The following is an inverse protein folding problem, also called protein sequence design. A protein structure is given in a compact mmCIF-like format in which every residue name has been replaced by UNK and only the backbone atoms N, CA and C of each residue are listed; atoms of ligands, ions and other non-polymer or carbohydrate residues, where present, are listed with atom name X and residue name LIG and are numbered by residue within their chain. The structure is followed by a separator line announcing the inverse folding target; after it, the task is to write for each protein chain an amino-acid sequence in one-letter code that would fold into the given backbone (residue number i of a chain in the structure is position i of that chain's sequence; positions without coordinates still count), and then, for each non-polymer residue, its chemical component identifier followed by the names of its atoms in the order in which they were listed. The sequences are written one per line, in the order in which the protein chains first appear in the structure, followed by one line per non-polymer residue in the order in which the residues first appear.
data_IF_449073811179
#
_entry.id   IF_449073811179
#
_cell.length_a   1.000
_cell.length_b   1.000
_cell.length_c   1.000
_cell.angle_alpha   90.00
_cell.angle_beta   90.00
_cell.angle_gamma   90.00
#
_symmetry.space_group_name_H-M   'P 1'
#
loop_
_entity.id
_entity.type
_entity.pdbx_description
1 polymer ?
#
# COMPACT_ATOMS: atom_id res chain seq x y z
N UNK A 1 31.30 24.61 23.37
CA UNK A 1 31.12 23.46 23.77
C UNK A 1 29.82 21.93 23.79
N UNK A 2 30.80 21.29 23.27
CA UNK A 2 30.23 20.30 21.84
C UNK A 2 29.92 19.27 23.44
N UNK A 3 28.60 18.71 22.78
CA UNK A 3 28.09 17.88 24.13
C UNK A 3 28.07 16.27 23.81
N UNK A 4 28.55 15.62 24.72
CA UNK A 4 29.27 14.37 24.46
C UNK A 4 28.39 13.02 24.27
N UNK A 5 26.98 13.66 24.02
CA UNK A 5 25.66 13.19 24.24
C UNK A 5 25.34 12.44 22.56
N UNK A 6 25.68 13.93 21.44
CA UNK A 6 25.69 13.27 20.17
C UNK A 6 27.01 12.69 19.51
N UNK A 7 28.21 12.49 19.80
CA UNK A 7 29.07 11.42 19.64
C UNK A 7 29.07 10.40 19.94
N UNK A 8 28.23 9.74 21.38
CA UNK A 8 28.03 8.73 21.44
C UNK A 8 27.27 7.67 20.75
N UNK A 9 25.70 8.07 20.28
CA UNK A 9 25.62 7.89 18.83
C UNK A 9 25.96 7.15 17.77
N UNK A 10 26.90 8.58 17.23
CA UNK A 10 27.35 8.42 16.44
C UNK A 10 28.57 7.30 16.46
N UNK A 11 28.91 6.87 17.10
CA UNK A 11 30.43 6.15 17.05
C UNK A 11 29.49 4.36 17.48
N UNK A 12 28.56 4.11 18.25
CA UNK A 12 28.05 3.15 18.32
C UNK A 12 26.75 2.60 17.12
N UNK A 13 26.99 3.20 15.84
CA UNK A 13 26.61 3.07 14.83
C UNK A 13 27.84 1.57 14.05
N UNK A 14 29.32 2.23 14.24
CA UNK A 14 30.34 2.08 13.28
C UNK A 14 30.80 0.37 13.89
N UNK A 15 30.85 -0.06 14.72
CA UNK A 15 31.24 -1.04 15.75
C UNK A 15 30.79 -2.21 15.97
N UNK A 16 29.52 -2.21 15.52
CA UNK A 16 28.43 -3.82 15.97
C UNK A 16 27.76 -4.21 14.56
N UNK A 17 28.29 -5.07 13.27
CA UNK A 17 27.49 -5.31 12.60
C UNK A 17 26.68 -5.96 12.62
N UNK A 18 26.31 -6.97 14.03
CA UNK A 18 25.25 -7.73 14.32
C UNK A 18 23.64 -7.14 14.74
N UNK A 19 24.16 -5.81 14.82
CA UNK A 19 22.85 -5.20 15.51
C UNK A 19 22.37 -4.38 14.76
N UNK A 20 22.81 -4.13 13.41
CA UNK A 20 22.61 -3.44 12.21
C UNK A 20 20.88 -4.48 11.13
N UNK A 21 21.62 -5.95 11.57
CA UNK A 21 20.58 -6.89 11.33
C UNK A 21 19.52 -6.86 11.65
N UNK A 22 19.50 -6.79 13.49
CA UNK A 22 18.50 -6.48 14.19
C UNK A 22 17.49 -5.94 14.41
N UNK A 23 17.95 -4.39 13.65
CA UNK A 23 16.92 -3.56 13.35
C UNK A 23 16.59 -3.19 12.43
N UNK A 24 17.17 -3.94 11.12
CA UNK A 24 16.12 -4.10 9.65
C UNK A 24 14.80 -4.87 9.83
N UNK A 25 15.26 -5.59 10.96
CA UNK A 25 13.68 -6.74 11.51
C UNK A 25 12.50 -5.66 11.78
N UNK A 26 12.81 -4.89 12.91
CA UNK A 26 12.06 -4.03 13.41
C UNK A 26 10.96 -3.26 12.41
N UNK A 27 11.87 -2.87 11.35
CA UNK A 27 11.22 -1.78 10.58
C UNK A 27 10.25 -3.16 9.60
N UNK A 28 10.49 -3.75 9.52
CA UNK A 28 10.02 -5.07 8.32
C UNK A 28 8.72 -5.85 8.71
N UNK A 29 8.67 -5.24 10.01
CA UNK A 29 7.06 -5.49 10.53
C UNK A 29 6.02 -4.50 10.97
N UNK A 30 5.70 -3.70 9.67
CA UNK A 30 4.63 -2.92 10.20
C UNK A 30 3.45 -3.44 9.08
N UNK A 31 2.95 -4.86 9.98
CA UNK A 31 1.36 -5.50 9.38
C UNK A 31 0.48 -4.62 8.95
N UNK A 32 0.04 -3.32 9.15
CA UNK A 32 -0.91 -2.52 8.86
C UNK A 32 -0.35 -0.67 9.12
N UNK A 33 -0.35 -0.23 8.13
CA UNK A 33 -0.45 1.25 8.33
C UNK A 33 -1.37 1.99 7.91
N UNK A 34 -2.21 2.92 8.32
CA UNK A 34 -3.27 3.45 8.01
C UNK A 34 -2.27 5.42 7.83
N UNK A 35 -2.33 5.95 6.98
CA UNK A 35 -1.76 7.16 6.70
C UNK A 35 -3.62 8.06 6.28
N UNK A 36 -3.06 9.12 7.39
CA UNK A 36 -4.54 10.36 6.97
C UNK A 36 -3.48 11.68 6.76
N UNK A 37 -3.43 12.95 5.58
CA UNK A 37 -2.96 13.51 5.50
C UNK A 37 -4.45 14.42 5.11
N UNK A 38 -4.34 15.48 5.94
CA UNK A 38 -5.16 16.75 6.46
C UNK A 38 -5.40 17.58 5.08
N UNK A 39 -6.55 18.66 4.62
CA UNK A 39 -6.24 19.09 3.94
C UNK A 39 -5.30 20.25 4.16
N UNK A 40 -4.72 20.88 3.08
CA UNK A 40 -3.81 22.56 3.55
C UNK A 40 -2.15 21.89 4.07
N UNK A 41 -2.26 20.65 4.30
CA UNK A 41 -1.31 20.43 5.31
C UNK A 41 -0.23 19.13 4.52
N UNK A 42 0.92 19.48 4.49
CA UNK A 42 2.02 18.29 3.86
C UNK A 42 2.18 16.77 4.82
N UNK A 43 2.32 17.44 6.60
CA UNK A 43 2.47 16.47 7.79
C UNK A 43 0.67 15.73 6.94
N UNK A 44 0.63 14.45 8.05
CA UNK A 44 -0.37 13.60 8.23
C UNK A 44 -0.57 13.00 9.70
N UNK A 45 -1.19 12.21 9.90
CA UNK A 45 -1.15 11.28 10.93
C UNK A 45 -1.08 9.61 10.53
N UNK A 46 -0.39 8.93 11.39
CA UNK A 46 -0.34 7.76 10.71
C UNK A 46 -0.83 6.64 12.32
N UNK A 47 -1.73 5.49 11.73
CA UNK A 47 -1.72 4.70 12.45
C UNK A 47 -1.25 3.05 12.57
N UNK A 48 -0.40 2.74 13.21
CA UNK A 48 0.76 1.49 12.60
C UNK A 48 -0.29 0.65 13.93
N UNK A 49 -0.22 -0.93 13.50
CA UNK A 49 -0.95 -1.66 13.74
C UNK A 49 0.44 -2.49 14.47
N UNK A 50 0.79 -2.99 15.64
CA UNK A 50 1.71 -3.72 16.06
C UNK A 50 2.42 -3.39 17.29
N UNK A 51 2.43 -2.16 17.63
CA UNK A 51 2.81 -2.04 19.23
C UNK A 51 1.18 -1.48 20.23
N UNK A 52 1.19 -2.03 21.03
CA UNK A 52 0.44 -1.43 22.24
C UNK A 52 -0.10 -0.72 22.15
N UNK A 53 -1.77 -0.24 22.29
CA UNK A 53 -2.32 0.94 22.24
C UNK A 53 -1.90 2.06 20.91
N UNK A 54 -2.26 1.62 19.61
CA UNK A 54 -2.15 1.75 18.80
C UNK A 54 -3.06 3.96 18.96
N UNK A 55 -1.97 4.68 19.01
CA UNK A 55 -2.50 6.26 18.74
C UNK A 55 -1.84 6.71 17.34
N UNK A 56 -2.22 7.51 17.14
CA UNK A 56 -2.22 7.88 15.63
C UNK A 56 -0.98 9.06 16.27
N UNK A 57 -0.11 9.03 15.31
CA UNK A 57 1.48 9.74 15.19
C UNK A 57 1.34 10.68 14.26
N UNK A 58 2.48 11.84 14.25
CA UNK A 58 2.70 12.85 13.64
C UNK A 58 3.72 12.25 12.10
N UNK A 59 3.74 12.27 10.87
CA UNK A 59 4.33 11.76 9.71
C UNK A 59 5.38 12.47 9.36
N UNK A 60 6.11 12.65 9.11
CA UNK A 60 7.64 13.57 8.21
C UNK A 60 6.09 14.08 7.14
N UNK A 61 6.53 15.19 6.62
CA UNK A 61 6.33 15.94 5.50
C UNK A 61 6.01 14.48 4.15
N UNK A 62 4.60 14.42 3.95
CA UNK A 62 4.33 13.29 3.00
C UNK A 62 4.52 14.08 1.38
N UNK A 63 5.01 14.93 1.44
CA UNK A 63 5.61 15.70 0.33
C UNK A 63 6.51 15.05 -0.82
N UNK A 64 7.18 15.11 0.65
CA UNK A 64 9.03 15.04 0.30
C UNK A 64 9.68 13.30 0.57
N UNK A 65 10.49 13.13 -0.10
CA UNK A 65 11.15 11.81 -0.46
C UNK A 65 11.94 11.53 0.57
N UNK A 66 11.30 12.22 2.00
CA UNK A 66 12.17 11.60 2.98
C UNK A 66 11.58 10.70 3.43
N UNK A 67 12.34 9.44 3.99
CA UNK A 67 12.00 8.24 4.47
C UNK A 67 10.84 8.29 5.79
N UNK A 68 9.88 8.45 5.08
CA UNK A 68 8.05 8.25 5.72
C UNK A 68 7.95 7.05 5.16
N UNK A 69 6.67 6.32 6.09
CA UNK A 69 5.64 5.49 5.72
C UNK A 69 5.46 5.13 4.66
N UNK A 70 4.49 5.81 4.05
CA UNK A 70 3.83 5.85 2.41
C UNK A 70 5.53 5.92 1.45
N UNK A 71 6.54 6.55 1.49
CA UNK A 71 7.45 6.62 0.65
C UNK A 71 7.92 4.91 1.10
N UNK A 72 8.18 4.58 2.08
CA UNK A 72 8.91 3.66 2.73
C UNK A 72 8.19 1.89 1.69
N UNK A 73 6.69 2.06 2.11
CA UNK A 73 6.37 1.01 1.85
C UNK A 73 5.99 1.28 0.09
N UNK A 74 6.16 2.01 -0.80
CA UNK A 74 6.54 2.55 -2.07
C UNK A 74 7.99 1.86 -3.09
N UNK A 75 8.73 1.98 -2.07
CA UNK A 75 10.36 2.26 -2.19
C UNK A 75 10.26 1.45 -3.73
N UNK A 76 9.52 0.75 -4.01
CA UNK A 76 9.87 -0.55 -5.42
C UNK A 76 8.78 -0.26 -5.92
N UNK A 77 8.14 0.49 -5.97
CA UNK A 77 6.81 1.25 -6.81
C UNK A 77 7.72 2.30 -7.69
N UNK A 78 7.87 3.22 -6.99
CA UNK A 78 9.03 4.35 -7.11
C UNK A 78 10.00 4.29 -7.76
N UNK A 79 10.70 3.13 -7.71
CA UNK A 79 12.55 3.05 -7.99
C UNK A 79 12.28 0.96 -8.46
N UNK A 80 13.00 0.62 -9.55
CA UNK A 80 13.35 -0.55 -10.05
C UNK A 80 13.67 -1.63 -8.91
N UNK A 81 12.97 -2.73 -9.27
CA UNK A 81 13.66 -3.65 -8.00
C UNK A 81 13.60 -5.06 -9.19
N UNK A 82 14.70 -5.33 -8.52
CA UNK A 82 14.88 -7.26 -9.29
C UNK A 82 13.81 -8.47 -8.78
N UNK A 83 13.54 -8.22 -7.48
CA UNK A 83 12.81 -8.89 -6.78
C UNK A 83 10.94 -8.47 -6.10
N UNK A 84 10.85 -7.18 -6.93
CA UNK A 84 9.61 -6.97 -6.39
C UNK A 84 8.74 -6.65 -7.73
N UNK A 85 7.84 -7.36 -8.05
CA UNK A 85 6.43 -6.58 -8.71
C UNK A 85 5.37 -6.37 -8.48
N UNK A 86 4.54 -5.53 -9.20
CA UNK A 86 3.86 -4.91 -8.69
C UNK A 86 2.50 -4.87 -9.72
N UNK A 87 1.59 -4.80 -9.31
CA UNK A 87 0.25 -4.31 -10.66
C UNK A 87 -0.14 -2.59 -9.90
N UNK A 88 -0.02 -1.66 -10.66
CA UNK A 88 -0.42 0.10 -10.07
C UNK A 88 -1.69 -0.24 -10.56
N UNK A 89 -3.09 0.23 -10.04
CA UNK A 89 -4.42 0.65 -10.60
C UNK A 89 -4.64 2.15 -10.18
N UNK A 90 -5.23 3.15 -11.36
CA UNK A 90 -5.71 4.38 -10.66
C UNK A 90 -6.99 5.01 -11.66
N UNK A 91 -8.08 5.50 -11.33
CA UNK A 91 -8.59 6.12 -12.00
C UNK A 91 -8.53 7.19 -12.81
N UNK A 92 -6.99 7.94 -12.34
CA UNK A 92 -6.69 9.08 -12.94
C UNK A 92 -5.46 8.73 -12.64
N UNK A 93 -4.78 8.35 -13.70
CA UNK A 93 -3.35 7.69 -13.51
C UNK A 93 -2.68 8.80 -13.71
N UNK A 94 -0.96 8.83 -13.62
CA UNK A 94 -0.17 10.15 -13.61
C UNK A 94 0.09 10.07 -15.01
N UNK A 95 0.54 11.12 -15.90
CA UNK A 95 0.51 11.56 -16.54
C UNK A 95 -0.07 10.66 -18.12
N UNK A 96 -1.51 10.39 -17.54
CA UNK A 96 -2.55 9.82 -18.82
C UNK A 96 -3.45 10.66 -19.14
N UNK A 97 -3.92 11.07 -19.93
CA UNK A 97 -5.42 11.97 -20.46
C UNK A 97 -6.16 11.25 -19.65
N UNK A 98 -7.45 11.77 -19.05
CA UNK A 98 -8.29 11.46 -18.51
C UNK A 98 -9.37 10.60 -19.08
N UNK A 99 -8.87 9.32 -18.56
CA UNK A 99 -10.02 8.43 -19.04
C UNK A 99 -10.85 8.27 -18.37
N UNK A 100 -12.72 8.06 -18.81
CA UNK A 100 -13.61 7.77 -18.07
C UNK A 100 -13.43 6.49 -17.56
N UNK A 101 -13.25 6.22 -16.15
CA UNK A 101 -13.16 4.24 -16.01
C UNK A 101 -14.44 4.18 -15.33
N UNK A 102 -15.18 3.13 -14.96
CA UNK A 102 -16.12 3.28 -14.19
C UNK A 102 -15.72 2.84 -12.06
N UNK A 103 -14.51 3.26 -12.00
CA UNK A 103 -14.14 2.81 -10.92
C UNK A 103 -13.17 4.07 -10.33
N UNK A 104 -13.37 4.02 -9.19
CA UNK A 104 -12.56 5.32 -8.06
C UNK A 104 -11.46 4.66 -7.48
N UNK A 105 -11.63 3.33 -7.29
CA UNK A 105 -10.44 2.27 -7.26
C UNK A 105 -9.02 2.94 -7.19
N UNK A 106 -8.10 3.42 -6.26
CA UNK A 106 -6.23 3.15 -6.83
C UNK A 106 -5.74 2.53 -5.49
N UNK A 107 -4.22 2.52 -6.14
CA UNK A 107 -3.99 1.27 -5.22
C UNK A 107 -2.45 0.58 -5.76
N UNK A 108 -2.17 -0.16 -5.07
CA UNK A 108 -0.74 -0.57 -5.56
C UNK A 108 -0.80 -2.39 -5.37
N UNK A 109 -0.62 -3.15 -5.86
CA UNK A 109 -0.29 -4.85 -5.46
C UNK A 109 0.71 -5.13 -5.58
N UNK A 110 1.44 -5.58 -4.71
CA UNK A 110 2.76 -5.99 -4.85
C UNK A 110 3.46 -7.58 -4.32
N UNK A 111 4.28 -7.99 -4.61
CA UNK A 111 4.91 -9.33 -4.64
C UNK A 111 6.27 -9.62 -5.05
N UNK A 112 7.13 -10.43 -4.00
CA UNK A 112 8.43 -11.03 -4.53
C UNK A 112 8.04 -12.38 -4.93
N UNK A 113 8.02 -12.75 -6.49
CA UNK A 113 8.11 -14.01 -6.96
C UNK A 113 9.08 -14.95 -6.23
N UNK A 114 10.23 -14.59 -5.98
CA UNK A 114 11.20 -15.39 -4.95
C UNK A 114 11.25 -15.59 -3.56
N UNK A 115 10.30 -15.22 -3.40
CA UNK A 115 10.20 -15.07 -1.60
C UNK A 115 8.40 -15.78 -0.98
N UNK A 116 8.27 -16.62 -0.64
CA UNK A 116 7.02 -16.90 -0.29
C UNK A 116 6.36 -16.09 0.76
N UNK A 117 5.45 -16.00 0.78
CA UNK A 117 4.33 -14.32 1.51
C UNK A 117 5.36 -13.48 1.52
N UNK A 118 5.65 -13.08 1.03
CA UNK A 118 6.49 -11.56 0.13
C UNK A 118 5.35 -10.64 -0.19
N UNK A 119 4.45 -10.41 0.23
CA UNK A 119 3.06 -9.32 -0.67
C UNK A 119 2.56 -8.42 0.13
N UNK A 120 2.27 -7.33 -0.50
CA UNK A 120 1.69 -6.19 -0.21
C UNK A 120 0.79 -5.63 -0.83
N UNK A 121 -0.55 -5.26 -0.39
CA UNK A 121 -1.62 -4.76 -1.04
C UNK A 121 -1.29 -3.10 -0.25
N UNK A 122 -1.68 -1.75 -1.09
CA UNK A 122 -1.93 -0.82 -1.01
C UNK A 122 -2.63 -0.04 -1.38
N UNK A 123 -4.11 0.90 -0.86
CA UNK A 123 -4.99 1.31 -1.22
C UNK A 123 -4.90 2.83 -0.71
N UNK A 124 -5.09 4.12 -1.82
CA UNK A 124 -4.62 5.11 -1.18
C UNK A 124 -6.28 6.01 -2.55
N UNK A 125 -6.42 7.39 -2.12
CA UNK A 125 -7.11 8.26 -2.64
C UNK A 125 -6.32 9.21 -2.94
N UNK A 126 -5.31 9.21 -3.36
CA UNK A 126 -4.43 10.38 -4.43
C UNK A 126 -4.66 10.17 -5.90
N UNK A 127 -5.43 10.87 -6.83
CA UNK A 127 -5.26 11.10 -8.09
C UNK A 127 -4.01 10.79 -9.09
N UNK A 128 -3.18 10.55 -9.60
CA UNK A 128 -1.90 11.02 -10.27
C UNK A 128 -0.87 10.70 -9.30
N UNK A 129 -1.14 9.10 -8.87
CA UNK A 129 -0.05 8.53 -7.69
C UNK A 129 -0.16 7.12 -7.90
N UNK A 130 0.65 6.48 -7.37
CA UNK A 130 2.07 6.59 -7.79
C UNK A 130 2.85 6.91 -9.08
N UNK A 131 4.08 7.83 -9.15
CA UNK A 131 4.74 7.20 -10.36
C UNK A 131 5.35 6.42 -10.76
N UNK A 132 4.53 5.28 -11.19
CA UNK A 132 5.31 3.88 -11.19
C UNK A 132 6.63 4.24 -12.33
N UNK A 133 8.04 3.55 -11.17
CA UNK A 133 9.34 3.74 -11.91
C UNK A 133 10.12 4.97 -12.14
N UNK A 134 9.41 5.91 -11.59
CA UNK A 134 9.68 7.30 -12.28
C UNK A 134 9.82 8.58 -11.14
N UNK A 135 10.06 7.70 -9.65
CA UNK A 135 10.30 8.40 -8.64
C UNK A 135 9.46 9.06 -7.69
N UNK A 136 9.65 9.18 -6.26
CA UNK A 136 8.28 9.79 -5.33
C UNK A 136 8.13 11.04 -6.08
N UNK A 137 6.57 11.24 -6.43
CA UNK A 137 6.41 13.26 -6.63
C UNK A 137 5.17 12.76 -6.33
N UNK A 138 4.16 13.47 -5.07
CA UNK A 138 3.03 13.86 -4.26
C UNK A 138 2.56 14.97 -5.84
N UNK A 139 1.40 14.62 -6.32
CA UNK A 139 0.99 15.96 -6.63
C UNK A 139 0.38 16.84 -6.01
N UNK A 140 0.78 18.20 -6.48
CA UNK A 140 0.90 19.52 -5.86
C UNK A 140 -0.58 19.71 -5.99
N UNK A 141 -1.29 19.19 -7.19
CA UNK A 141 -2.89 19.69 -6.95
C UNK A 141 -3.78 18.88 -5.90
N UNK A 142 -3.47 18.15 -5.25
CA UNK A 142 -3.90 17.31 -4.36
C UNK A 142 -2.80 17.29 -3.04
N UNK A 143 -2.31 18.35 -2.51
CA UNK A 143 -1.59 19.17 -1.32
C UNK A 143 -2.81 20.05 -0.29
N UNK A 144 -4.00 20.74 -1.37
CA UNK A 144 -4.95 21.12 -0.53
C UNK A 144 -6.19 20.10 -0.14
N UNK A 145 -5.78 18.82 -0.84
CA UNK A 145 -7.34 17.69 -0.40
C UNK A 145 -6.52 16.77 1.07
N UNK A 146 -7.42 16.07 1.46
CA UNK A 146 -6.94 15.24 2.52
C UNK A 146 -7.07 13.84 1.71
N UNK A 147 -6.00 13.11 2.35
CA UNK A 147 -6.05 11.84 1.55
C UNK A 147 -5.48 10.84 2.58
N UNK A 148 -6.17 9.15 2.15
CA UNK A 148 -5.63 8.24 2.71
C UNK A 148 -4.84 7.08 2.03
N UNK A 149 -4.23 6.39 3.17
CA UNK A 149 -3.26 5.33 2.60
C UNK A 149 -3.23 4.73 3.72
N UNK A 150 -4.11 2.97 3.65
CA UNK A 150 -3.79 2.08 3.37
C UNK A 150 -2.75 1.25 2.86
N UNK A 151 -1.92 0.34 4.30
CA UNK A 151 -0.41 -0.52 3.43
C UNK A 151 -1.19 -1.75 4.18
N UNK A 152 -1.09 -3.00 3.70
CA UNK A 152 -1.21 -3.90 4.25
C UNK A 152 -0.30 -4.96 3.77
N UNK A 153 0.23 -5.55 4.61
CA UNK A 153 0.81 -6.82 4.37
C UNK A 153 0.11 -7.93 4.22
N UNK A 154 0.10 -8.84 3.23
CA UNK A 154 -0.53 -9.94 2.90
C UNK A 154 -0.11 -11.23 2.05
N UNK A 155 -0.99 -12.36 3.30
CA UNK A 155 0.13 -13.93 2.36
C UNK A 155 0.08 -13.63 0.68
N UNK A 156 0.23 -14.69 -0.04
CA UNK A 156 0.48 -14.37 -1.88
C UNK A 156 -0.66 -15.49 -2.01
N UNK A 157 -1.28 -16.79 -0.88
CA UNK A 157 -2.33 -16.83 -1.00
C UNK A 157 -3.65 -15.81 -1.41
N UNK A 158 -3.78 -15.13 -0.89
CA UNK A 158 -4.75 -13.59 -1.26
C UNK A 158 -4.54 -12.98 -2.30
N UNK A 159 -3.84 -13.13 -2.88
CA UNK A 159 -3.30 -12.29 -4.07
C UNK A 159 -4.57 -12.67 -5.02
N UNK A 160 -5.05 -13.58 -5.53
CA UNK A 160 -6.00 -14.22 -6.60
C UNK A 160 -7.69 -13.86 -5.63
N UNK A 161 -8.15 -14.00 -4.33
CA UNK A 161 -9.03 -13.16 -3.82
C UNK A 161 -9.17 -11.63 -4.00
N UNK A 162 -7.96 -11.10 -3.78
CA UNK A 162 -8.11 -9.40 -4.31
C UNK A 162 -7.95 -9.21 -5.29
N UNK A 163 -7.45 -10.07 -6.92
CA UNK A 163 -7.50 -9.70 -8.00
C UNK A 163 -9.09 -10.25 -8.10
N UNK A 164 -9.87 -11.26 -7.59
CA UNK A 164 -11.14 -10.63 -8.17
C UNK A 164 -11.98 -10.00 -7.02
N UNK A 165 -11.95 -9.53 -6.32
CA UNK A 165 -12.02 -8.16 -5.84
C UNK A 165 -11.95 -6.92 -7.04
N UNK A 166 -10.53 -6.80 -7.08
CA UNK A 166 -10.14 -5.53 -7.85
C UNK A 166 -11.13 -5.98 -9.26
N UNK A 167 -11.35 -7.22 -10.20
CA UNK A 167 -11.82 -7.11 -11.00
C UNK A 167 -13.36 -6.92 -11.05
N UNK A 168 -13.84 -6.81 -9.34
CA UNK A 168 -15.46 -6.01 -9.08
C UNK A 168 -15.14 -5.05 -9.20
N UNK A 169 -14.11 -3.88 -8.58
CA UNK A 169 -13.80 -2.56 -8.96
C UNK A 169 -13.78 -2.12 -10.00
N UNK A 170 -13.07 -3.17 -11.07
CA UNK A 170 -13.40 -2.79 -12.69
C UNK A 170 -11.86 -1.36 -12.66
N UNK A 171 -10.89 -1.30 -11.26
CA UNK A 171 -9.51 0.00 -11.80
C UNK A 171 -9.06 -0.12 -13.21
N UNK A 172 -8.30 0.87 -13.66
CA UNK A 172 -7.81 1.41 -14.84
C UNK A 172 -6.34 0.87 -14.06
N UNK A 173 -5.58 -0.71 -14.76
CA UNK A 173 -4.26 -1.06 -14.81
C UNK A 173 -3.86 0.42 -15.52
N UNK A 174 -2.34 0.81 -15.11
CA UNK A 174 -1.64 1.54 -15.46
C UNK A 174 -0.01 1.43 -15.57
N UNK A 175 -0.22 0.24 -14.82
CA UNK A 175 1.78 -0.43 -14.74
C UNK A 175 1.05 -1.89 -14.35
N UNK A 176 1.90 -2.70 -14.87
CA UNK A 176 2.13 -4.42 -14.74
C UNK A 176 3.13 -4.98 -15.00
N UNK A 177 4.22 -5.53 -13.81
CA UNK A 177 5.57 -5.99 -14.22
C UNK A 177 5.57 -7.69 -13.75
N UNK A 178 4.32 -7.86 -13.38
CA UNK A 178 4.16 -9.40 -12.20
C UNK A 178 4.38 -10.39 -13.92
N UNK A 179 5.30 -11.45 -13.70
CA UNK A 179 5.37 -12.27 -14.65
C UNK A 179 4.62 -13.64 -14.90
N UNK A 180 4.35 -13.84 -16.71
CA UNK A 180 3.23 -14.51 -16.87
C UNK A 180 2.82 -15.65 -15.84
N UNK A 181 4.06 -16.20 -15.74
CA UNK A 181 4.15 -17.86 -14.32
C UNK A 181 3.28 -17.38 -13.15
N UNK A 182 3.36 -15.60 -12.52
CA UNK A 182 2.74 -16.12 -11.48
C UNK A 182 0.71 -15.34 -12.04
N UNK A 183 0.91 -14.57 -13.19
CA UNK A 183 -0.12 -14.40 -13.86
C UNK A 183 -0.91 -15.44 -14.11
N UNK A 184 -0.48 -16.48 -14.92
CA UNK A 184 -1.05 -17.84 -15.35
C UNK A 184 -1.61 -18.93 -13.98
N UNK A 185 -0.42 -18.86 -13.38
CA UNK A 185 -0.90 -19.88 -11.79
C UNK A 185 -2.17 -18.97 -11.29
N UNK A 186 -2.42 -17.42 -11.19
CA UNK A 186 -3.99 -16.96 -10.83
C UNK A 186 -4.35 -16.79 -11.93
N UNK A 187 -5.85 -17.64 -11.85
CA UNK A 187 -6.86 -17.62 -12.49
C UNK A 187 -7.38 -16.36 -12.28
N UNK A 188 -8.00 -15.52 -11.64
CA UNK A 188 -8.52 -14.08 -11.15
C UNK A 188 -7.13 -13.11 -11.33
N UNK A 189 -6.28 -13.35 -11.55
CA UNK A 189 -4.91 -12.21 -11.39
C UNK A 189 -4.71 -12.16 -13.05
N UNK A 190 -5.05 -13.47 -13.70
CA UNK A 190 -4.82 -13.04 -15.38
C UNK A 190 -5.89 -12.94 -15.42
N UNK A 191 -7.79 -12.87 -15.25
CA UNK A 191 -8.58 -12.06 -16.01
C UNK A 191 -8.73 -10.71 -15.73
N UNK A 192 -8.01 -10.28 -14.78
CA UNK A 192 -7.96 -8.89 -14.14
C UNK A 192 -7.21 -8.03 -15.04
N UNK A 193 -5.80 -8.55 -15.42
CA UNK A 193 -4.56 -7.62 -16.40
C UNK A 193 -5.00 -8.02 -17.91
N UNK A 194 -5.98 -8.88 -17.86
CA UNK A 194 -6.40 -8.80 -19.35
C UNK A 194 -7.64 -8.12 -19.62
N UNK A 195 -8.51 -7.52 -18.28
CA UNK A 195 -9.26 -6.52 -18.76
C UNK A 195 -10.14 -7.17 -19.14
N UNK A 196 -10.79 -8.49 -18.63
CA UNK A 196 -12.08 -9.15 -18.82
C UNK A 196 -12.71 -8.69 -17.85
N UNK A 197 -14.19 -8.15 -18.56
CA UNK A 197 -15.02 -7.42 -17.56
C UNK A 197 -16.46 -8.44 -17.50
N UNK A 198 -16.30 -10.07 -17.75
CA UNK A 198 -17.67 -10.14 -17.30
C UNK A 198 -17.61 -10.91 -16.21
N UNK A 199 -18.34 -10.63 -15.29
CA UNK A 199 -18.34 -10.82 -13.88
C UNK A 199 -19.55 -11.36 -13.76
N UNK A 200 -20.19 -13.01 -13.62
CA UNK A 200 -21.05 -12.86 -12.98
C UNK A 200 -21.49 -12.63 -12.08
N UNK A 201 -22.84 -12.44 -11.22
CA UNK A 201 -23.02 -11.78 -10.01
C UNK A 201 -22.99 -12.95 -8.75
N UNK A 202 -23.09 -12.97 -7.49
CA UNK A 202 -23.26 -11.46 -7.23
C UNK A 202 -22.01 -10.46 -7.28
N UNK A 203 -22.36 -8.98 -7.55
CA UNK A 203 -21.65 -7.66 -8.09
C UNK A 203 -21.32 -7.33 -6.14
N UNK A 204 -21.10 -8.06 -5.88
CA UNK A 204 -21.39 -7.61 -4.10
C UNK A 204 -20.39 -8.69 -3.55
N UNK A 205 -19.07 -8.37 -2.87
CA UNK A 205 -18.31 -9.01 -2.18
C UNK A 205 -17.84 -8.52 -1.12
N UNK A 206 -17.69 -9.42 0.14
CA UNK A 206 -17.21 -9.18 1.31
C UNK A 206 -16.55 -10.20 1.98
N UNK A 207 -15.21 -9.71 1.41
CA UNK A 207 -14.00 -10.63 2.03
C UNK A 207 -13.67 -10.73 3.09
N UNK A 208 -12.87 -11.49 4.08
CA UNK A 208 -12.40 -11.56 4.82
C UNK A 208 -10.96 -12.48 4.51
N UNK A 209 -10.16 -11.94 4.86
CA UNK A 209 -8.70 -12.17 5.12
C UNK A 209 -8.09 -12.35 6.34
N UNK A 210 -7.14 -12.94 6.72
CA UNK A 210 -6.34 -13.36 7.95
C UNK A 210 -5.05 -12.56 7.46
N UNK A 211 -4.68 -11.66 8.79
CA UNK A 211 -3.63 -11.31 8.57
C UNK A 211 -2.45 -12.15 9.04
N UNK A 212 -1.73 -12.42 8.02
CA UNK A 212 -0.46 -13.55 8.01
C UNK A 212 0.24 -13.59 9.25
N UNK A 213 0.30 -12.70 10.14
CA UNK A 213 1.19 -12.82 11.12
C UNK A 213 0.09 -12.18 12.70
N UNK A 214 -1.01 -11.51 12.58
CA UNK A 214 -1.70 -11.44 13.54
C UNK A 214 -3.17 -12.19 13.81
N UNK A 215 -3.25 -13.16 12.38
CA UNK A 215 -4.48 -13.70 12.34
C UNK A 215 -5.81 -12.79 12.59
N UNK A 216 -5.67 -11.56 12.98
CA UNK A 216 -6.87 -10.56 12.40
C UNK A 216 -7.80 -10.98 11.52
N UNK A 217 -9.32 -10.71 11.26
CA UNK A 217 -10.01 -10.72 10.21
C UNK A 217 -9.73 -8.82 9.48
N UNK A 218 -9.84 -9.39 8.22
CA UNK A 218 -9.61 -7.72 7.71
C UNK A 218 -10.78 -8.05 6.57
N UNK A 219 -12.07 -7.25 6.77
CA UNK A 219 -13.17 -7.64 6.19
C UNK A 219 -13.39 -6.13 5.00
N UNK A 220 -13.10 -6.37 3.73
CA UNK A 220 -13.00 -5.53 2.67
C UNK A 220 -14.34 -5.68 2.08
N UNK A 221 -14.77 -4.63 1.56
CA UNK A 221 -16.50 -4.67 0.67
C UNK A 221 -16.00 -3.87 -0.34
N UNK A 222 -16.05 -5.09 -1.50
CA UNK A 222 -16.20 -4.28 -2.88
C UNK A 222 -17.79 -4.37 -3.28
N UNK A 223 -18.32 -2.82 -3.52
CA UNK A 223 -19.42 -2.89 -4.60
C UNK A 223 -19.35 -2.31 -5.55
N UNK A 224 -19.60 -3.20 -6.95
CA UNK A 224 -19.70 -1.68 -8.31
C UNK A 224 -20.15 -0.99 -7.76
N UNK A 225 -20.58 0.71 -8.03
CA UNK A 225 -19.38 1.07 -8.71
C UNK A 225 -18.16 1.52 -7.50
N UNK A 226 -18.09 1.24 -5.98
CA UNK A 226 -17.48 1.63 -5.12
C UNK A 226 -16.83 0.88 -3.99
N UNK A 227 -15.50 1.03 -4.09
CA UNK A 227 -14.78 0.23 -3.02
C UNK A 227 -15.06 0.98 -1.98
N UNK A 228 -15.17 -0.07 -0.85
CA UNK A 228 -15.64 0.40 0.51
C UNK A 228 -14.95 -0.55 1.28
N UNK A 229 -14.09 0.02 2.33
CA UNK A 229 -13.54 -1.11 3.67
C UNK A 229 -14.48 -0.34 4.87
N UNK A 230 -15.67 -1.50 4.52
CA UNK A 230 -16.51 -1.56 5.80
C UNK A 230 -16.28 -2.36 7.21
N UNK A 231 -15.29 -1.42 8.48
CA UNK A 231 -15.49 -1.31 9.58
C UNK A 231 -14.36 -2.72 9.76
N UNK A 232 -13.78 -2.28 11.09
CA UNK A 232 -13.06 -3.02 11.63
C UNK A 232 -13.82 -3.17 13.08
N UNK A 233 -13.98 -4.07 13.24
CA UNK A 233 -15.08 -4.55 14.90
C UNK A 233 -14.01 -4.20 16.01
N UNK A 234 -14.52 -3.78 17.20
CA UNK A 234 -15.28 -2.38 17.15
C UNK A 234 -14.54 -2.13 18.20
N UNK A 235 -13.49 -0.66 17.92
CA UNK A 235 -13.08 0.12 18.38
C UNK A 235 -12.37 1.74 18.31
N UNK A 236 -12.52 1.65 16.70
CA UNK A 236 -11.86 3.14 15.98
C UNK A 236 -13.03 4.27 15.87
N UNK A 237 -13.48 4.85 16.86
CA UNK A 237 -14.27 6.03 16.40
C UNK A 237 -13.43 7.03 16.06
N UNK A 238 -13.74 7.45 14.64
CA UNK A 238 -13.36 8.69 13.96
C UNK A 238 -14.12 10.03 15.26
N UNK A 239 -12.77 10.06 16.47
CA UNK A 239 -13.47 11.67 17.04
C UNK A 239 -13.03 12.90 15.95
#
# INVERSE_FOLDING_TARGET
MFNLYKMAVFLVFLYLPKIYQKFKNLLLILYRLIVYKAPARNVGKALIAGGGAAAWQNTPDLTAVAAHAVVKSLEHVIQANPGNKFIAYNNIPPDVPKVKTKSNSKGVLMMNPNVDDEASWIVHTVPGFPKALRGYVFPPEEIQKGHLFICLTIKESEIDAIAMALRIATPLIYHNDIPDAEINSRPNLKKLVNGESRLTPPLTICWHFQDFQTNSQIYCTMLQPKFQIIQWLPKIIFY
#
